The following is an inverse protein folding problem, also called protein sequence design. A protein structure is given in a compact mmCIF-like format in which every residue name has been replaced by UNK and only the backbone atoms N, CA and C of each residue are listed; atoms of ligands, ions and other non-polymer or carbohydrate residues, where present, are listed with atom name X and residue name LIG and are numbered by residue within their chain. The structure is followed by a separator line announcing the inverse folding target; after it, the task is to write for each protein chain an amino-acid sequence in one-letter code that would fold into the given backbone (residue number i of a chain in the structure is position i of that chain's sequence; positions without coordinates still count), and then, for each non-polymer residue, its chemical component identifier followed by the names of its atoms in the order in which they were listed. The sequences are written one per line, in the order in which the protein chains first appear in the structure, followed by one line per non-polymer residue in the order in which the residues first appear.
data_IF_061327698643
#
_entry.id   IF_061327698643
#
_cell.length_a   1.000
_cell.length_b   1.000
_cell.length_c   1.000
_cell.angle_alpha   90.00
_cell.angle_beta   90.00
_cell.angle_gamma   90.00
#
_symmetry.space_group_name_H-M   'P 1'
#
loop_
_entity.id
_entity.type
_entity.pdbx_description
1 polymer ?
#
# COMPACT_ATOMS: atom_id res chain seq x y z
N UNK A 1 -14.34 -20.56 -23.98
CA UNK A 1 -14.90 -19.38 -24.98
C UNK A 1 -16.17 -18.84 -23.94
N UNK A 2 -15.94 -18.18 -23.41
CA UNK A 2 -16.64 -17.45 -21.76
C UNK A 2 -17.35 -16.72 -22.61
N UNK A 3 -18.85 -16.98 -22.70
CA UNK A 3 -19.97 -15.56 -23.24
C UNK A 3 -19.85 -14.30 -22.43
N UNK A 4 -19.41 -13.29 -22.81
CA UNK A 4 -19.63 -11.94 -22.46
C UNK A 4 -20.99 -11.84 -22.56
N UNK A 5 -22.14 -11.42 -21.35
CA UNK A 5 -23.00 -10.86 -21.29
C UNK A 5 -23.31 -9.67 -21.73
N UNK A 6 -24.00 -9.78 -22.79
CA UNK A 6 -24.35 -8.03 -23.73
C UNK A 6 -25.29 -7.07 -22.87
N UNK A 7 -24.99 -6.77 -21.29
CA UNK A 7 -25.46 -5.78 -20.53
C UNK A 7 -24.74 -4.60 -20.08
N UNK A 8 -23.45 -5.30 -20.24
CA UNK A 8 -21.78 -4.43 -19.62
C UNK A 8 -21.28 -3.28 -20.84
N UNK A 9 -22.25 -2.82 -21.02
CA UNK A 9 -21.61 -1.66 -21.78
C UNK A 9 -21.11 -0.81 -20.81
N UNK A 10 -19.71 -0.95 -21.20
CA UNK A 10 -18.36 -0.85 -20.33
C UNK A 10 -18.42 0.58 -19.76
N UNK A 11 -18.42 0.52 -18.66
CA UNK A 11 -18.23 1.55 -17.84
C UNK A 11 -16.38 1.58 -17.42
N UNK A 12 -16.13 2.45 -18.18
CA UNK A 12 -14.43 2.47 -18.09
C UNK A 12 -13.87 2.47 -17.23
N UNK A 13 -13.41 1.35 -16.42
CA UNK A 13 -12.45 0.61 -15.17
C UNK A 13 -11.67 1.28 -15.00
N UNK A 14 -11.40 2.39 -13.62
CA UNK A 14 -10.14 3.01 -13.54
C UNK A 14 -9.47 2.04 -12.27
N UNK A 15 -8.02 1.89 -12.41
CA UNK A 15 -7.62 1.32 -11.18
C UNK A 15 -6.68 2.95 -10.15
N UNK A 16 -6.70 2.49 -9.09
CA UNK A 16 -5.95 3.26 -8.16
C UNK A 16 -5.00 2.89 -7.32
N UNK A 17 -3.66 3.53 -7.43
CA UNK A 17 -2.44 2.84 -6.58
C UNK A 17 -2.20 3.83 -5.58
N UNK A 18 -1.64 3.11 -4.68
CA UNK A 18 -1.73 4.20 -2.95
C UNK A 18 -0.28 3.84 -2.79
N UNK A 19 0.48 4.47 -3.23
CA UNK A 19 2.38 4.08 -3.05
C UNK A 19 2.82 4.01 -1.39
N UNK A 20 3.50 3.56 -0.79
CA UNK A 20 3.99 3.22 0.32
C UNK A 20 4.84 4.59 0.78
N UNK A 21 5.10 5.20 1.80
CA UNK A 21 5.47 6.51 2.75
C UNK A 21 4.85 6.91 4.24
N UNK A 22 4.74 5.95 5.19
CA UNK A 22 4.35 6.39 6.35
C UNK A 22 3.47 7.15 6.18
N UNK A 23 2.75 8.22 7.67
CA UNK A 23 2.16 8.75 7.28
C UNK A 23 2.45 10.27 6.47
N UNK A 24 3.47 10.42 6.08
CA UNK A 24 3.51 11.30 4.51
C UNK A 24 2.91 10.79 3.61
N UNK A 25 2.66 9.60 3.76
CA UNK A 25 1.78 8.96 2.48
C UNK A 25 0.29 9.11 2.32
N UNK A 26 0.14 9.00 3.91
CA UNK A 26 -1.44 9.23 4.20
C UNK A 26 -1.58 10.73 3.95
N UNK A 27 -1.46 11.45 4.31
CA UNK A 27 -1.25 12.95 3.92
C UNK A 27 -1.65 13.57 2.87
N UNK A 28 -0.78 12.43 2.00
CA UNK A 28 -0.55 13.06 0.82
C UNK A 28 -1.65 12.69 -0.22
N UNK A 29 -1.79 11.10 0.05
CA UNK A 29 -2.82 10.31 -0.76
C UNK A 29 -4.61 11.21 -0.29
N UNK A 30 -4.31 11.67 1.11
CA UNK A 30 -5.56 12.16 1.30
C UNK A 30 -5.82 13.36 0.89
N UNK A 31 -5.32 14.36 0.00
CA UNK A 31 -5.17 15.23 -0.77
C UNK A 31 -6.01 14.91 -2.32
N UNK A 32 -4.99 13.85 -2.05
CA UNK A 32 -4.99 12.88 -4.23
C UNK A 32 -6.69 12.46 -3.93
N UNK A 33 -6.99 11.63 -3.27
CA UNK A 33 -8.36 11.00 -2.48
C UNK A 33 -9.40 12.55 -2.94
N UNK A 34 -9.43 13.25 -2.08
CA UNK A 34 -10.22 14.61 -2.24
C UNK A 34 -10.46 14.99 -3.72
N UNK A 35 -9.61 15.64 -4.32
CA UNK A 35 -9.44 16.24 -5.50
C UNK A 35 -9.88 14.67 -6.61
N UNK A 36 -9.52 13.32 -6.61
CA UNK A 36 -10.21 12.42 -7.26
C UNK A 36 -12.29 12.29 -6.75
N UNK A 37 -12.23 12.20 -5.35
CA UNK A 37 -13.78 12.52 -5.38
C UNK A 37 -14.33 13.85 -5.69
N UNK A 38 -13.75 15.04 -5.46
CA UNK A 38 -14.94 16.28 -5.68
C UNK A 38 -14.59 16.34 -7.81
N UNK A 39 -14.09 15.58 -8.52
CA UNK A 39 -13.87 15.84 -9.86
C UNK A 39 -14.71 14.32 -10.36
N UNK A 40 -15.61 13.64 -9.17
CA UNK A 40 -16.40 12.78 -9.84
C UNK A 40 -15.67 10.57 -9.73
N UNK A 41 -14.31 11.25 -10.04
CA UNK A 41 -13.61 9.94 -10.51
C UNK A 41 -13.35 8.84 -9.25
N UNK A 42 -13.34 9.34 -8.40
CA UNK A 42 -13.50 8.16 -7.09
C UNK A 42 -14.46 7.22 -7.43
N UNK A 43 -15.61 7.38 -7.75
CA UNK A 43 -16.73 6.68 -7.43
C UNK A 43 -16.44 5.90 -8.92
N UNK A 44 -15.75 6.01 -9.79
CA UNK A 44 -15.43 5.45 -11.21
C UNK A 44 -14.40 4.15 -11.00
N UNK A 45 -13.59 4.37 -9.99
CA UNK A 45 -12.53 3.37 -9.70
C UNK A 45 -13.01 1.93 -8.99
N UNK A 46 -12.88 1.18 -10.11
CA UNK A 46 -13.25 -0.47 -9.63
C UNK A 46 -12.07 -1.11 -8.43
N UNK A 47 -10.90 -1.07 -8.70
CA UNK A 47 -10.10 -1.67 -7.53
C UNK A 47 -8.92 -0.67 -7.40
N UNK A 48 -8.66 -0.70 -6.26
CA UNK A 48 -7.47 0.09 -4.95
C UNK A 48 -6.60 -0.64 -4.55
N UNK A 49 -5.14 -0.36 -5.42
CA UNK A 49 -4.13 -1.19 -4.22
C UNK A 49 -3.37 -0.49 -3.33
N UNK A 50 -2.87 -0.79 -2.32
CA UNK A 50 -2.22 0.21 -1.71
C UNK A 50 -1.23 -0.80 -0.84
N UNK A 51 0.25 0.27 -0.37
CA UNK A 51 1.21 -0.25 0.39
C UNK A 51 1.76 0.27 1.17
N UNK A 52 2.24 -0.07 2.79
CA UNK A 52 2.42 0.62 4.10
C UNK A 52 1.06 1.48 4.41
N UNK A 53 1.78 3.13 4.52
CA UNK A 53 0.70 4.08 4.61
C UNK A 53 -0.51 4.88 3.75
N UNK A 54 0.09 4.08 2.39
CA UNK A 54 -1.02 3.67 1.49
C UNK A 54 -2.56 3.12 2.01
N UNK A 55 -2.06 1.82 2.78
CA UNK A 55 -2.74 0.64 3.20
C UNK A 55 -3.64 1.04 4.09
N UNK A 56 -2.72 2.31 4.90
CA UNK A 56 -3.88 3.03 6.54
C UNK A 56 -4.89 3.44 5.93
N UNK A 57 -4.56 4.42 4.50
CA UNK A 57 -5.51 5.25 4.19
C UNK A 57 -6.38 4.47 3.65
N UNK A 58 -5.72 3.88 2.83
CA UNK A 58 -6.97 2.90 1.73
C UNK A 58 -8.04 2.10 3.02
N UNK A 59 -7.56 1.33 3.58
CA UNK A 59 -8.10 0.52 4.57
C UNK A 59 -9.20 1.22 5.65
N UNK A 60 -9.34 2.57 5.56
CA UNK A 60 -9.92 3.70 6.45
C UNK A 60 -11.37 3.93 5.59
N UNK A 61 -10.69 4.00 4.12
CA UNK A 61 -12.17 4.47 3.25
C UNK A 61 -12.88 3.40 2.69
N UNK A 62 -12.41 2.00 2.85
CA UNK A 62 -12.84 1.13 2.48
C UNK A 62 -13.80 0.14 3.80
N UNK A 63 -13.32 0.97 5.44
CA UNK A 63 -14.21 0.50 6.42
C UNK A 63 -14.79 1.21 7.15
N UNK A 64 -14.67 2.55 7.16
CA UNK A 64 -15.31 3.65 7.60
C UNK A 64 -16.43 3.98 7.77
N UNK A 65 -17.72 4.10 8.24
CA UNK A 65 -18.84 4.36 7.84
C UNK A 65 -18.71 5.42 7.71
N UNK A 66 -20.12 5.81 7.06
CA UNK A 66 -20.50 7.37 5.99
C UNK A 66 -19.47 7.80 5.39
N UNK A 67 -19.62 9.11 5.02
CA UNK A 67 -19.73 9.77 3.65
C UNK A 67 -17.97 10.05 3.19
N UNK A 68 -17.15 11.03 2.52
CA UNK A 68 -16.24 11.02 2.04
C UNK A 68 -15.45 12.43 2.96
N UNK A 69 -16.49 13.27 3.77
CA UNK A 69 -16.39 14.11 4.98
C UNK A 69 -15.84 13.26 6.19
N UNK A 70 -17.09 12.57 6.81
CA UNK A 70 -16.61 11.65 7.82
C UNK A 70 -15.04 10.86 7.69
N UNK A 71 -14.42 10.33 6.39
CA UNK A 71 -13.46 9.63 6.34
C UNK A 71 -12.38 10.71 6.69
N UNK A 72 -12.51 11.61 6.04
CA UNK A 72 -11.40 12.66 6.15
C UNK A 72 -11.32 13.32 7.17
N UNK A 73 -12.47 13.55 7.94
CA UNK A 73 -12.31 13.89 9.57
C UNK A 73 -11.28 12.61 10.04
N UNK A 74 -11.70 11.37 9.85
CA UNK A 74 -10.95 9.94 10.67
C UNK A 74 -10.06 9.99 10.10
N UNK A 75 -9.38 10.41 9.11
CA UNK A 75 -8.09 10.19 8.70
C UNK A 75 -6.98 11.33 9.53
N UNK A 76 -7.58 12.54 9.35
CA UNK A 76 -6.98 13.86 10.01
C UNK A 76 -6.97 13.72 11.65
N UNK A 77 -7.67 12.51 12.26
CA UNK A 77 -7.74 12.41 13.33
C UNK A 77 -6.66 11.49 13.85
N UNK A 78 -6.38 10.34 12.97
CA UNK A 78 -5.16 9.17 13.34
C UNK A 78 -3.99 9.87 12.43
N UNK A 79 -3.87 11.15 11.59
CA UNK A 79 -2.32 11.46 11.63
C UNK A 79 -2.07 12.40 12.76
N UNK A 80 -3.05 12.99 13.23
CA UNK A 80 -2.54 13.78 14.66
C UNK A 80 -2.51 13.19 15.57
N UNK A 81 -2.94 11.62 15.75
CA UNK A 81 -2.27 11.04 16.99
C UNK A 81 -1.65 10.20 16.43
N UNK A 82 -1.04 9.83 15.47
CA UNK A 82 -0.23 8.90 15.18
C UNK A 82 -0.18 7.81 15.96
N UNK A 83 0.85 7.01 15.30
CA UNK A 83 0.99 5.42 15.65
C UNK A 83 1.83 5.32 16.71
N UNK A 84 3.22 5.84 16.99
CA UNK A 84 4.18 5.75 17.76
C UNK A 84 3.20 5.51 19.34
N UNK A 85 2.67 6.97 19.89
CA UNK A 85 1.98 6.78 20.90
C UNK A 85 1.39 6.00 21.47
N UNK A 86 0.25 5.36 20.77
CA UNK A 86 -0.39 4.20 20.90
C UNK A 86 0.44 3.17 20.59
N UNK A 87 1.05 2.33 19.86
CA UNK A 87 2.00 1.63 19.85
C UNK A 87 2.80 1.34 21.30
N UNK A 88 3.45 2.29 21.99
CA UNK A 88 4.21 2.29 23.22
C UNK A 88 3.26 1.92 24.50
N UNK A 89 1.94 2.98 24.09
CA UNK A 89 0.75 2.31 25.45
C UNK A 89 0.46 1.04 25.23
N UNK A 90 0.11 0.54 24.21
CA UNK A 90 0.10 -0.93 23.77
C UNK A 90 1.33 -1.77 24.31
N UNK A 91 2.57 -1.35 24.38
CA UNK A 91 3.47 -2.31 24.45
C UNK A 91 3.92 -2.43 26.54
N UNK A 92 3.43 -1.14 26.60
CA UNK A 92 3.38 -0.90 28.46
C UNK A 92 2.12 -1.62 29.05
N UNK A 93 0.88 -1.26 28.36
CA UNK A 93 0.04 -1.31 28.99
C UNK A 93 -0.99 -3.58 28.57
N UNK A 94 -0.22 -3.97 27.96
CA UNK A 94 -0.75 -4.75 27.64
C UNK A 94 0.80 -6.11 27.35
N UNK A 95 1.00 -7.75 27.71
CA UNK A 95 1.15 -8.66 27.56
C UNK A 95 2.35 -8.44 26.49
N UNK A 96 2.02 -7.97 25.78
CA UNK A 96 2.66 -7.93 24.04
C UNK A 96 4.17 -7.70 23.94
N UNK A 97 4.35 -6.33 24.64
CA UNK A 97 6.05 -5.59 25.04
C UNK A 97 6.91 -7.09 25.65
N UNK A 98 5.95 -7.72 26.87
CA UNK A 98 6.90 -8.80 27.45
C UNK A 98 7.05 -9.94 26.26
N UNK A 99 5.70 -10.25 25.77
CA UNK A 99 6.33 -11.22 25.35
C UNK A 99 7.18 -10.95 23.61
N UNK A 100 7.08 -9.87 23.14
CA UNK A 100 8.06 -9.44 22.12
C UNK A 100 9.54 -9.80 22.55
N UNK A 101 9.95 -9.14 23.67
CA UNK A 101 11.06 -9.23 24.22
C UNK A 101 11.53 -10.77 24.19
N UNK A 102 10.91 -11.22 25.29
CA UNK A 102 10.90 -12.96 25.05
C UNK A 102 11.08 -13.40 23.78
N UNK A 103 10.40 -13.45 23.01
CA UNK A 103 10.59 -13.97 21.76
C UNK A 103 12.13 -13.41 20.76
N UNK A 104 12.16 -12.45 21.15
CA UNK A 104 13.41 -11.62 20.70
C UNK A 104 14.45 -12.50 21.33
N UNK A 105 14.32 -12.36 22.79
CA UNK A 105 15.76 -13.20 23.63
C UNK A 105 15.83 -14.61 22.73
N UNK A 106 14.56 -15.12 22.86
CA UNK A 106 14.60 -16.79 22.52
C UNK A 106 15.32 -17.10 20.86
N UNK A 107 14.80 -16.14 19.83
CA UNK A 107 15.42 -16.44 18.85
C UNK A 107 17.18 -16.33 18.92
N UNK A 108 17.36 -15.20 19.87
CA UNK A 108 18.91 -14.53 19.48
C UNK A 108 19.79 -15.88 20.17
N UNK A 109 19.24 -16.24 21.57
CA UNK A 109 19.82 -18.08 22.17
C UNK A 109 19.77 -18.97 20.68
N UNK A 110 18.96 -19.12 19.97
CA UNK A 110 18.77 -19.80 19.41
C UNK A 110 19.53 -20.02 17.73
N UNK A 111 19.68 -18.58 17.83
CA UNK A 111 20.18 -18.10 16.60
C UNK A 111 22.11 -18.33 16.68
N UNK A 112 22.14 -17.64 17.65
CA UNK A 112 23.58 -17.73 18.70
C UNK A 112 24.06 -19.34 18.69
N UNK A 113 23.42 -20.19 19.11
CA UNK A 113 23.28 -21.97 19.34
C UNK A 113 23.53 -22.24 17.95
N UNK A 114 22.69 -21.77 16.89
CA UNK A 114 22.93 -22.27 15.64
C UNK A 114 24.00 -21.85 15.13
N UNK A 115 24.45 -21.20 15.26
CA UNK A 115 26.17 -20.13 14.71
C UNK A 115 27.06 -21.14 15.44
N UNK A 116 27.85 -20.91 16.76
CA UNK A 116 28.13 -21.88 17.52
C UNK A 116 28.35 -23.78 16.99
N UNK A 117 27.48 -24.10 16.80
CA UNK A 117 27.30 -25.28 16.12
C UNK A 117 27.61 -25.65 14.97
N UNK A 118 27.46 -24.73 13.59
CA UNK A 118 28.17 -24.35 12.54
C UNK A 118 29.53 -24.02 12.53
N UNK A 119 30.27 -22.92 13.77
CA UNK A 119 31.58 -23.33 13.62
C UNK A 119 32.49 -24.31 13.86
N UNK A 120 31.83 -25.02 15.24
CA UNK A 120 32.39 -26.55 15.40
C UNK A 120 32.38 -27.34 14.16
N UNK A 121 31.14 -27.51 13.55
CA UNK A 121 31.10 -28.64 12.44
C UNK A 121 32.02 -28.20 11.56
N UNK A 122 32.13 -26.98 11.06
CA UNK A 122 32.94 -26.18 9.87
C UNK A 122 34.48 -26.82 10.60
N UNK A 123 35.26 -26.64 11.75
CA UNK A 123 36.29 -27.35 12.18
C UNK A 123 37.00 -28.26 12.70
N UNK A 124 35.45 -28.94 11.94
CA UNK A 124 35.63 -30.51 12.47
C UNK A 124 35.51 -31.11 10.52
N UNK A 125 34.95 -30.17 9.46
CA UNK A 125 34.59 -30.17 8.03
C UNK A 125 33.34 -31.53 7.72
N UNK A 126 32.68 -31.41 9.36
CA UNK A 126 31.29 -32.21 8.86
C UNK A 126 30.14 -30.90 8.70
N UNK A 127 29.47 -31.26 7.95
CA UNK A 127 28.41 -30.82 6.86
C UNK A 127 26.79 -31.34 7.35
N UNK A 128 26.32 -31.45 8.42
CA UNK A 128 25.15 -32.65 8.38
C UNK A 128 24.03 -31.70 7.63
N UNK A 129 22.67 -32.15 7.54
CA UNK A 129 21.74 -31.45 6.58
C UNK A 129 20.63 -31.34 8.04
N UNK A 130 20.90 -31.27 9.09
CA UNK A 130 20.29 -30.55 10.22
C UNK A 130 19.25 -29.23 9.61
N UNK A 131 17.91 -29.06 9.56
CA UNK A 131 17.34 -28.05 9.13
C UNK A 131 17.23 -26.99 10.05
N UNK A 132 17.21 -27.56 11.83
CA UNK A 132 17.27 -26.23 12.43
C UNK A 132 18.62 -25.31 12.43
N UNK A 133 19.75 -25.29 11.98
CA UNK A 133 20.81 -24.90 11.97
C UNK A 133 20.99 -23.84 10.57
N UNK A 134 19.65 -24.27 9.62
CA UNK A 134 19.31 -23.23 8.54
C UNK A 134 18.65 -22.24 9.23
N UNK A 135 17.16 -22.91 9.78
CA UNK A 135 15.90 -22.45 9.96
C UNK A 135 15.40 -22.43 11.05
N UNK A 136 15.12 -21.34 11.74
CA UNK A 136 14.74 -21.65 13.15
C UNK A 136 13.17 -22.32 13.33
N UNK A 137 13.44 -23.43 14.89
CA UNK A 137 12.35 -23.72 14.75
C UNK A 137 11.20 -23.14 15.32
N UNK A 138 11.87 -21.69 16.06
CA UNK A 138 10.71 -20.21 16.95
C UNK A 138 10.72 -19.28 15.95
N UNK A 139 9.10 -19.40 16.45
CA UNK A 139 7.89 -18.53 15.01
C UNK A 139 8.14 -16.80 16.01
N UNK A 140 8.43 -16.09 15.21
CA UNK A 140 8.33 -14.37 15.91
C UNK A 140 7.42 -14.23 15.25
N UNK A 141 6.32 -14.72 17.09
CA UNK A 141 4.98 -14.91 17.29
C UNK A 141 4.41 -12.84 17.56
N UNK A 142 5.57 -12.81 18.34
CA UNK A 142 5.16 -11.42 18.99
C UNK A 142 6.51 -10.57 18.60
N UNK A 143 6.55 -8.90 18.28
CA UNK A 143 7.07 -8.17 17.99
C UNK A 143 6.80 -6.74 18.34
N UNK A 144 7.64 -5.78 17.92
CA UNK A 144 7.32 -3.88 17.48
C UNK A 144 5.70 -4.01 16.25
N UNK A 145 6.48 -4.97 15.56
CA UNK A 145 4.96 -5.40 14.19
C UNK A 145 3.60 -5.54 15.04
N UNK A 146 3.85 -6.51 15.38
CA UNK A 146 2.54 -7.56 16.41
C UNK A 146 1.89 -6.20 17.37
N UNK A 147 2.64 -5.27 17.89
CA UNK A 147 2.31 -3.90 18.62
C UNK A 147 1.51 -3.24 18.11
N UNK A 148 2.06 -3.12 16.34
CA UNK A 148 1.49 -1.97 16.06
C UNK A 148 0.46 -2.57 15.35
N UNK A 149 0.16 -3.77 15.10
CA UNK A 149 -1.65 -4.68 14.47
C UNK A 149 -2.23 -4.30 15.45
N UNK A 150 -1.75 -4.18 16.96
CA UNK A 150 -2.87 -3.94 17.88
C UNK A 150 -3.50 -2.38 17.88
N UNK A 151 -2.40 -1.83 17.27
CA UNK A 151 -3.14 -0.56 17.63
C UNK A 151 -3.63 -0.14 15.99
N UNK A 152 -3.66 -0.17 15.14
CA UNK A 152 -4.34 -0.80 13.67
C UNK A 152 -5.37 -1.82 14.15
N UNK A 153 -5.16 -2.20 14.96
CA UNK A 153 -7.09 -3.26 14.87
C UNK A 153 -7.99 -2.52 16.17
N UNK A 154 -7.38 -1.67 17.28
CA UNK A 154 -8.03 -0.39 17.87
C UNK A 154 -8.61 0.36 17.02
N UNK A 155 -7.76 1.11 16.15
CA UNK A 155 -8.11 2.37 14.96
C UNK A 155 -9.38 1.83 14.03
N UNK A 156 -9.26 0.60 13.32
CA UNK A 156 -9.87 -0.02 12.84
C UNK A 156 -11.34 -0.49 13.37
N UNK A 157 -11.24 -0.70 14.69
CA UNK A 157 -12.63 -1.21 15.29
C UNK A 157 -12.68 -3.10 15.38
N UNK A 158 -11.54 -3.71 15.02
CA UNK A 158 -11.42 -5.29 14.84
C UNK A 158 -11.95 -5.92 13.77
N UNK A 159 -11.98 -4.65 12.39
CA UNK A 159 -12.80 -4.69 11.42
C UNK A 159 -11.87 -6.00 10.28
N UNK A 160 -12.92 -6.64 9.88
CA UNK A 160 -12.18 -7.89 9.18
C UNK A 160 -12.09 -7.41 7.49
N UNK A 161 -11.29 -8.15 6.84
CA UNK A 161 -11.20 -7.94 5.17
C UNK A 161 -12.49 -8.33 4.74
N UNK A 162 -13.73 -9.35 4.98
CA UNK A 162 -14.42 -9.50 4.64
C UNK A 162 -15.63 -8.78 5.22
N UNK A 163 -15.49 -7.82 5.69
CA UNK A 163 -16.81 -6.81 6.37
C UNK A 163 -16.53 -5.12 5.55
N UNK A 164 -15.46 -5.59 4.95
CA UNK A 164 -14.86 -4.24 4.05
C UNK A 164 -16.00 -3.60 3.45
N UNK A 165 -16.44 -2.44 2.76
CA UNK A 165 -17.66 -1.73 2.24
C UNK A 165 -17.47 -2.30 0.86
N UNK A 166 -19.13 -2.59 0.99
CA UNK A 166 -19.13 -2.95 -0.82
C UNK A 166 -19.18 -1.44 -2.22
N UNK A 167 -19.59 -0.28 -1.30
CA UNK A 167 -19.74 0.69 -2.03
C UNK A 167 -18.57 1.38 -2.00
N UNK A 168 -17.29 0.39 -1.71
CA UNK A 168 -15.90 1.15 -2.08
C UNK A 168 -15.59 0.09 -3.19
N UNK A 169 -14.28 0.31 -3.89
CA UNK A 169 -13.23 -0.29 -5.02
C UNK A 169 -12.83 -1.45 -3.86
N UNK A 170 -12.58 -2.44 -4.62
CA UNK A 170 -12.14 -3.47 -4.08
C UNK A 170 -10.60 -3.29 -3.77
N UNK A 171 -10.61 -3.53 -2.80
CA UNK A 171 -9.46 -3.27 -1.97
C UNK A 171 -7.86 -4.55 -1.92
N UNK A 172 -6.74 -3.80 -2.26
CA UNK A 172 -5.96 -5.27 -2.65
C UNK A 172 -4.77 -4.60 -1.44
N UNK A 173 -4.55 -4.79 -0.92
CA UNK A 173 -3.43 -4.61 0.18
C UNK A 173 -2.07 -5.34 -0.28
N UNK A 174 -1.01 -5.01 -0.62
CA UNK A 174 0.27 -5.56 -0.85
C UNK A 174 1.25 -5.57 0.59
N UNK A 175 1.51 -7.10 0.61
CA UNK A 175 2.70 -7.18 1.29
C UNK A 175 4.18 -7.75 0.17
N UNK A 176 4.98 -8.15 1.19
CA UNK A 176 5.71 -8.98 0.35
C UNK A 176 5.90 -10.80 1.49
N UNK A 177 6.19 -11.60 0.49
CA UNK A 177 6.65 -12.80 1.35
C UNK A 177 7.97 -12.94 0.89
N UNK A 178 8.85 -12.79 2.12
CA UNK A 178 10.20 -12.48 1.71
C UNK A 178 11.15 -14.08 1.41
N UNK A 179 10.00 -15.15 1.66
CA UNK A 179 11.24 -16.67 1.56
C UNK A 179 10.40 -16.79 -0.06
N UNK A 180 9.46 -16.76 -0.56
CA UNK A 180 8.76 -16.82 -1.74
C UNK A 180 9.79 -15.23 -2.73
N UNK A 181 10.11 -14.43 -2.39
CA UNK A 181 10.14 -13.20 -3.00
C UNK A 181 9.65 -12.87 -3.91
N UNK A 182 8.13 -12.73 -3.77
CA UNK A 182 6.98 -12.60 -3.94
C UNK A 182 6.40 -11.45 -3.55
N UNK A 183 5.17 -11.03 -4.09
CA UNK A 183 3.99 -10.40 -3.59
C UNK A 183 2.94 -11.01 -2.76
N UNK A 184 2.40 -10.87 -1.84
CA UNK A 184 1.33 -11.15 -1.21
C UNK A 184 0.15 -10.28 -1.12
N UNK A 185 -0.79 -10.49 -1.43
CA UNK A 185 -2.25 -10.12 -1.93
C UNK A 185 -3.24 -10.60 -0.34
N UNK A 186 -3.73 -9.11 0.16
CA UNK A 186 -4.37 -9.15 0.62
C UNK A 186 -5.79 -8.77 0.26
N UNK A 187 -6.72 -9.35 -0.06
CA UNK A 187 -8.30 -8.83 -0.40
C UNK A 187 -9.35 -9.62 0.47
N UNK A 188 -10.39 -8.70 0.30
CA UNK A 188 -11.89 -9.03 1.05
C UNK A 188 -11.95 -10.67 0.77
N UNK A 189 -11.89 -11.03 -0.51
CA UNK A 189 -12.42 -12.54 -1.03
C UNK A 189 -11.29 -13.49 -0.86
N UNK A 190 -10.04 -13.19 -0.97
CA UNK A 190 -8.80 -14.25 -0.53
C UNK A 190 -7.82 -13.44 -0.15
N UNK A 191 -6.61 -14.33 0.35
CA UNK A 191 -5.29 -14.15 0.58
C UNK A 191 -4.44 -14.96 -0.81
N UNK A 192 -3.63 -14.03 -1.36
CA UNK A 192 -3.00 -14.69 -2.21
C UNK A 192 -1.53 -14.34 -2.65
N UNK A 193 -0.93 -15.27 -2.73
CA UNK A 193 0.44 -15.47 -3.20
C UNK A 193 0.71 -16.32 -4.54
N UNK A 194 1.65 -15.68 -5.90
CA UNK A 194 1.66 -16.44 -6.58
C UNK A 194 2.31 -17.82 -6.59
N UNK A 195 3.23 -18.00 -5.84
CA UNK A 195 3.96 -19.48 -5.31
C UNK A 195 3.09 -20.39 -5.05
N UNK A 196 2.74 -20.40 -3.90
CA UNK A 196 2.29 -20.59 -2.51
C UNK A 196 0.12 -20.95 -3.36
N UNK A 197 -0.39 -20.24 -3.86
CA UNK A 197 -1.69 -20.32 -4.14
C UNK A 197 -2.56 -19.12 -3.41
N UNK A 198 -3.76 -19.36 -3.17
CA UNK A 198 -5.04 -19.01 -2.72
C UNK A 198 -4.90 -19.55 -0.99
N UNK A 199 -5.12 -18.28 -0.26
CA UNK A 199 -6.25 -18.56 1.28
C UNK A 199 -7.42 -18.27 1.41
N UNK A 200 -8.42 -18.60 2.26
CA UNK A 200 -9.46 -17.56 2.77
C UNK A 200 -8.63 -16.28 3.80
N UNK A 201 -9.46 -15.54 3.53
CA UNK A 201 -9.85 -14.50 4.06
C UNK A 201 -10.44 -14.19 5.21
N UNK A 202 -11.49 -15.39 5.51
CA UNK A 202 -12.03 -15.14 6.70
C UNK A 202 -11.35 -15.44 8.02
N UNK A 203 -12.33 -13.83 8.90
CA UNK A 203 -11.67 -14.32 10.09
C UNK A 203 -10.34 -13.49 10.03
N UNK A 204 -9.10 -13.05 8.97
CA UNK A 204 -8.49 -12.04 9.13
C UNK A 204 -8.83 -10.87 9.06
N UNK A 205 -7.95 -9.94 9.93
CA UNK A 205 -8.18 -8.31 10.23
C UNK A 205 -8.05 -7.57 9.33
N UNK A 206 -8.26 -6.34 9.14
CA UNK A 206 -7.92 -5.86 8.01
C UNK A 206 -6.63 -5.34 8.84
N UNK A 207 -6.09 -4.86 10.06
CA UNK A 207 -5.17 -4.77 10.74
C UNK A 207 -3.86 -5.49 10.63
N UNK A 208 -4.55 -7.03 10.05
CA UNK A 208 -3.48 -7.91 9.90
C UNK A 208 -2.71 -7.30 8.48
N UNK A 209 -3.24 -7.21 7.58
CA UNK A 209 -2.59 -6.90 6.04
C UNK A 209 -1.83 -5.58 6.34
N UNK A 210 -2.77 -4.84 7.11
CA UNK A 210 -1.91 -3.03 7.25
C UNK A 210 -0.70 -3.28 8.11
N UNK A 211 -1.02 -4.23 9.33
CA UNK A 211 0.57 -4.29 9.38
C UNK A 211 1.22 -4.83 8.65
N UNK A 212 1.37 -6.05 8.18
CA UNK A 212 2.42 -6.97 7.34
C UNK A 212 2.29 -5.82 6.32
N UNK A 213 1.77 -5.30 5.16
CA UNK A 213 2.08 -4.22 4.66
C UNK A 213 2.25 -2.57 5.21
N UNK A 214 3.44 -2.64 6.11
CA UNK A 214 3.80 -1.59 6.32
C UNK A 214 4.70 -1.81 7.83
N UNK A 215 5.18 -3.64 7.68
CA UNK A 215 6.48 -4.08 8.58
C UNK A 215 7.70 -3.59 7.66
N UNK A 216 8.26 -2.41 7.54
CA UNK A 216 9.22 -2.20 6.81
C UNK A 216 10.58 -2.53 7.27
N UNK A 217 11.38 -3.43 6.56
CA UNK A 217 13.03 -4.16 6.98
C UNK A 217 13.59 -3.31 8.16
N UNK A 218 13.97 -2.33 7.74
CA UNK A 218 14.65 -1.34 8.48
C UNK A 218 14.01 -1.25 10.21
N UNK A 219 13.12 -0.49 10.29
CA UNK A 219 12.54 -0.63 10.94
C UNK A 219 11.08 -1.24 12.21
N UNK A 220 11.17 -2.48 11.41
CA UNK A 220 9.48 -3.18 11.89
C UNK A 220 10.29 -4.86 11.30
N UNK A 221 10.58 -5.56 12.53
CA UNK A 221 10.48 -6.44 11.94
C UNK A 221 9.15 -7.27 11.11
N UNK A 222 9.97 -8.46 10.28
CA UNK A 222 8.60 -9.64 9.30
C UNK A 222 7.79 -10.00 10.27
N UNK A 223 6.35 -10.04 10.18
CA UNK A 223 5.43 -10.91 10.51
C UNK A 223 5.34 -12.51 10.10
N UNK A 224 5.66 -13.49 11.07
CA UNK A 224 5.95 -14.59 10.92
C UNK A 224 4.33 -15.61 10.93
N UNK A 225 4.46 -16.53 10.32
CA UNK A 225 2.97 -16.76 10.16
C UNK A 225 3.13 -18.48 9.70
N UNK A 226 2.03 -19.45 9.94
CA UNK A 226 2.22 -20.94 9.60
C UNK A 226 0.29 -20.97 8.98
N UNK A 227 0.37 -20.72 7.25
CA UNK A 227 -1.31 -20.70 6.69
C UNK A 227 -1.45 -21.54 5.62
N UNK A 228 -2.26 -22.11 5.50
CA UNK A 228 -2.56 -23.32 4.37
C UNK A 228 -2.90 -22.75 2.87
N UNK A 229 -2.42 -22.82 1.90
CA UNK A 229 -2.76 -22.58 0.64
C UNK A 229 -3.09 -23.41 -0.27
N UNK A 230 -4.00 -23.35 -1.09
CA UNK A 230 -4.65 -24.03 -2.26
C UNK A 230 -3.88 -23.91 -3.15
N UNK A 231 -3.54 -24.60 -4.07
CA UNK A 231 -2.54 -24.29 -5.65
C UNK A 231 -3.14 -25.69 -6.16
N UNK A 232 -3.41 -25.63 -7.53
CA UNK A 232 -3.49 -26.76 -8.24
C UNK A 232 -4.39 -28.19 -7.99
N UNK A 233 -5.16 -27.64 -6.96
CA UNK A 233 -5.84 -28.37 -5.87
C UNK A 233 -5.47 -29.52 -5.32
N UNK A 234 -4.12 -28.94 -4.60
CA UNK A 234 -3.53 -29.10 -3.24
C UNK A 234 -3.52 -28.40 -2.28
N UNK A 235 -3.64 -28.95 -0.95
CA UNK A 235 -3.52 -27.84 -0.29
C UNK A 235 -2.36 -28.20 1.06
N UNK A 236 -1.28 -27.05 0.66
CA UNK A 236 -0.43 -27.25 1.37
C UNK A 236 -0.08 -25.92 2.62
N UNK A 237 0.79 -26.34 3.59
CA UNK A 237 1.00 -25.74 4.93
C UNK A 237 2.11 -24.82 4.76
N UNK A 238 2.37 -24.03 4.80
CA UNK A 238 3.55 -22.76 4.45
C UNK A 238 3.65 -21.99 5.54
N UNK A 239 4.87 -22.03 6.35
CA UNK A 239 5.61 -20.81 6.94
C UNK A 239 5.61 -20.05 5.96
N UNK A 240 5.19 -18.43 6.02
CA UNK A 240 5.53 -17.12 5.57
C UNK A 240 5.91 -16.41 6.23
N UNK A 241 6.77 -15.51 5.75
CA UNK A 241 7.68 -13.83 6.18
C UNK A 241 7.23 -13.24 5.32
N UNK A 242 6.13 -12.46 6.30
CA UNK A 242 5.71 -11.20 5.34
C UNK A 242 6.17 -9.64 5.80
N UNK A 243 6.74 -9.19 4.67
CA UNK A 243 7.09 -7.62 5.28
C UNK A 243 6.75 -6.71 4.59
N UNK A 244 6.66 -5.66 4.38
CA UNK A 244 6.28 -4.12 3.64
C UNK A 244 6.26 -4.27 2.76
N UNK A 245 4.99 -4.10 1.50
CA UNK A 245 4.97 -4.56 0.55
C UNK A 245 5.60 -3.76 -0.61
N UNK A 246 5.92 -2.45 -0.28
CA UNK A 246 7.13 -2.08 -0.75
C UNK A 246 8.25 -2.40 -1.34
N UNK A 247 8.94 -3.78 -0.29
CA UNK A 247 10.53 -4.14 -0.99
C UNK A 247 9.95 -4.83 -2.18
N UNK A 248 9.04 -4.92 -2.80
CA UNK A 248 8.13 -5.53 -4.24
C UNK A 248 7.95 -5.03 -5.37
N UNK A 249 6.68 -4.25 -4.62
CA UNK A 249 5.87 -2.93 -5.40
C UNK A 249 5.68 -2.13 -4.36
N UNK A 250 6.93 -0.72 -4.54
CA UNK A 250 6.06 0.35 -3.48
C UNK A 250 5.23 1.38 -4.15
N UNK A 251 5.03 1.37 -5.42
CA UNK A 251 3.53 1.67 -5.95
C UNK A 251 2.31 1.18 -6.20
N UNK A 252 2.26 -0.20 -5.83
CA UNK A 252 1.61 -1.10 -5.60
C UNK A 252 0.69 -1.36 -6.92
N UNK A 253 1.64 -1.42 -8.16
CA UNK A 253 0.98 -0.82 -9.75
C UNK A 253 1.14 -2.62 -9.97
N UNK A 254 1.60 -3.43 -9.64
CA UNK A 254 2.00 -4.67 -10.09
C UNK A 254 0.64 -5.40 -10.50
N UNK A 255 -0.19 -5.52 -9.26
CA UNK A 255 -1.93 -6.38 -9.66
C UNK A 255 -2.39 -5.30 -10.94
N UNK A 256 -1.91 -4.60 -11.44
CA UNK A 256 -2.44 -3.60 -12.52
C UNK A 256 -1.87 -3.82 -13.74
N UNK A 257 -1.35 -4.56 -14.04
CA UNK A 257 -0.43 -5.12 -14.98
C UNK A 257 -0.97 -5.55 -16.06
N UNK A 258 -1.45 -5.33 -17.67
CA UNK A 258 -2.21 -6.08 -18.32
C UNK A 258 -1.41 -7.27 -18.71
N UNK A 259 -1.95 -8.16 -19.13
CA UNK A 259 -1.18 -10.02 -19.67
C UNK A 259 -1.06 -10.43 -18.18
N UNK A 260 -1.75 -10.12 -17.58
CA UNK A 260 -1.33 -10.69 -16.01
C UNK A 260 -2.59 -12.12 -16.33
N UNK A 261 -2.19 -13.58 -16.11
CA UNK A 261 -2.55 -14.70 -16.29
C UNK A 261 -3.05 -14.45 -14.99
N UNK A 262 -4.48 -15.05 -14.64
CA UNK A 262 -5.32 -15.12 -13.77
C UNK A 262 -5.42 -16.24 -13.03
N UNK A 263 -4.92 -17.62 -14.00
CA UNK A 263 -4.55 -18.68 -13.04
C UNK A 263 -3.60 -18.89 -12.07
N UNK A 264 -2.79 -17.72 -12.47
CA UNK A 264 -1.02 -17.57 -11.41
C UNK A 264 -1.35 -16.66 -10.93
N UNK A 265 -1.86 -15.50 -11.10
CA UNK A 265 -1.60 -13.82 -10.30
C UNK A 265 -3.37 -14.32 -10.03
N UNK A 266 -3.16 -12.88 -8.94
CA UNK A 266 -4.86 -12.22 -7.97
C UNK A 266 -5.06 -11.67 -9.28
N UNK A 267 -6.63 -12.06 -9.40
CA UNK A 267 -7.17 -11.43 -10.90
C UNK A 267 -7.47 -10.32 -9.94
N UNK A 268 -7.75 -9.18 -10.98
CA UNK A 268 -8.15 -7.36 -10.38
C UNK A 268 -8.74 -7.09 -11.60
N UNK A 269 -9.14 -7.99 -12.51
CA UNK A 269 -9.81 -7.41 -13.75
C UNK A 269 -8.62 -6.79 -14.57
N UNK A 270 -9.52 -6.06 -15.83
CA UNK A 270 -8.92 -5.20 -16.64
C UNK A 270 -8.94 -3.59 -16.40
N UNK A 271 -8.14 -2.82 -16.15
CA UNK A 271 -8.42 -1.18 -16.24
C UNK A 271 -7.70 -0.61 -17.38
N UNK A 272 -8.51 0.23 -17.81
CA UNK A 272 -8.08 0.58 -19.16
C UNK A 272 -7.38 1.92 -18.68
N UNK A 273 -7.59 2.53 -17.41
CA UNK A 273 -7.11 3.55 -16.84
C UNK A 273 -6.06 2.92 -15.40
N UNK A 274 -5.14 3.97 -15.27
CA UNK A 274 -4.60 3.77 -13.77
C UNK A 274 -4.29 5.09 -13.22
N UNK A 275 -4.69 5.61 -12.26
CA UNK A 275 -4.39 6.38 -11.19
C UNK A 275 -2.92 6.25 -9.99
N UNK A 276 -1.47 6.43 -10.33
CA UNK A 276 -0.75 6.03 -9.74
C UNK A 276 -0.32 7.14 -8.49
N UNK A 277 -0.90 7.17 -7.47
CA UNK A 277 -0.23 8.36 -6.47
C UNK A 277 1.08 8.19 -5.41
N UNK A 278 1.81 8.47 -6.05
CA UNK A 278 3.52 8.49 -6.11
C UNK A 278 3.82 9.18 -4.57
N UNK A 279 3.91 8.79 -3.38
CA UNK A 279 4.26 9.85 -1.72
C UNK A 279 5.81 9.65 -1.73
N UNK A 280 6.35 9.00 -2.69
CA UNK A 280 7.70 9.11 -2.47
C UNK A 280 8.51 10.88 -3.10
N UNK A 281 9.36 11.12 -2.50
CA UNK A 281 10.19 12.24 -2.79
C UNK A 281 11.25 11.31 -4.09
N UNK A 282 12.00 12.90 -4.93
CA UNK A 282 12.67 12.78 -5.79
C UNK A 282 14.27 12.28 -5.38
N UNK A 283 14.42 11.32 -6.63
CA UNK A 283 15.84 10.46 -5.87
C UNK A 283 17.06 11.83 -5.71
N UNK A 284 17.36 12.42 -3.82
CA UNK A 284 18.29 13.30 -4.13
C UNK A 284 19.27 12.45 -4.11
N UNK A 285 21.01 13.01 -4.34
CA UNK A 285 21.82 12.35 -3.89
C UNK A 285 22.39 12.03 -2.66
N UNK A 286 22.01 11.22 -1.83
CA UNK A 286 22.38 10.74 -0.85
C UNK A 286 24.22 10.85 -0.87
N UNK A 287 24.47 10.89 0.95
CA UNK A 287 25.43 11.67 1.48
C UNK A 287 26.42 10.03 0.79
N UNK A 288 27.82 9.80 1.12
CA UNK A 288 28.92 9.05 0.55
C UNK A 288 28.59 7.80 1.78
N UNK A 289 28.36 6.71 1.20
CA UNK A 289 28.08 5.36 2.03
C UNK A 289 29.56 5.30 2.87
N UNK A 290 30.19 5.38 3.88
CA UNK A 290 31.87 4.94 4.15
C UNK A 290 31.78 3.50 4.72
N UNK A 291 30.31 3.59 5.80
CA UNK A 291 30.34 1.85 6.39
C UNK A 291 30.03 0.74 5.64
N UNK A 292 30.21 -0.74 6.13
CA UNK A 292 29.63 -1.54 5.02
C UNK A 292 27.93 -2.03 5.37
N UNK A 293 27.49 -1.10 6.54
CA UNK A 293 26.30 -1.13 7.06
C UNK A 293 25.52 0.21 5.97
N UNK A 294 26.19 1.27 5.84
CA UNK A 294 25.81 2.10 5.05
C UNK A 294 25.77 2.14 3.90
N UNK A 295 26.84 1.18 3.18
CA UNK A 295 26.73 0.68 1.55
C UNK A 295 25.54 -0.49 1.55
N UNK A 296 25.16 -1.15 2.62
CA UNK A 296 24.27 -2.29 2.31
C UNK A 296 23.10 -1.38 1.97
N UNK A 297 22.69 -0.07 2.91
CA UNK A 297 21.81 0.44 2.81
C UNK A 297 21.77 1.15 1.82
N UNK A 298 22.40 1.77 1.30
CA UNK A 298 22.52 3.04 -0.40
C UNK A 298 22.96 1.70 -1.62
N UNK A 299 22.60 0.57 -1.48
CA UNK A 299 22.71 -0.35 -2.88
C UNK A 299 21.25 -1.20 -2.29
N UNK A 300 20.18 -1.33 -1.11
CA UNK A 300 18.94 -1.68 -1.02
C UNK A 300 18.60 -0.02 -1.66
N UNK A 301 18.57 0.74 -1.50
CA UNK A 301 17.63 2.19 -1.68
C UNK A 301 18.10 2.55 -3.27
N UNK A 302 19.33 2.04 -3.83
CA UNK A 302 19.27 1.96 -5.28
C UNK A 302 18.91 1.08 -6.15
N UNK A 303 18.53 -0.14 -5.90
CA UNK A 303 17.64 -1.71 -6.23
C UNK A 303 16.19 -0.93 -6.20
N UNK A 304 15.79 -0.18 -5.30
CA UNK A 304 14.45 0.26 -4.99
C UNK A 304 14.08 0.91 -5.83
N UNK A 305 14.90 2.05 -5.64
CA UNK A 305 14.67 3.81 -6.37
C UNK A 305 14.25 2.85 -8.53
N UNK A 306 15.56 1.98 -8.37
CA UNK A 306 15.44 1.30 -9.90
C UNK A 306 14.07 0.19 -10.38
N UNK A 307 13.52 -0.33 -9.43
CA UNK A 307 12.57 -0.98 -9.57
C UNK A 307 11.26 -0.11 -9.41
N UNK A 308 11.21 1.11 -8.57
CA UNK A 308 10.18 1.91 -9.13
C UNK A 308 10.05 2.44 -10.17
N UNK A 309 11.76 3.15 -10.60
CA UNK A 309 11.90 3.85 -11.83
C UNK A 309 11.21 2.92 -13.02
N UNK A 310 11.75 1.23 -13.27
CA UNK A 310 11.24 0.76 -14.04
C UNK A 310 9.10 0.42 -14.14
N UNK A 311 8.80 0.15 -12.53
CA UNK A 311 7.30 0.48 -13.12
C UNK A 311 6.50 1.86 -12.79
N UNK A 312 7.53 3.14 -13.31
CA UNK A 312 6.80 4.40 -13.41
C UNK A 312 6.95 4.12 -15.14
N UNK A 313 8.48 3.72 -15.51
CA UNK A 313 8.44 3.63 -17.38
C UNK A 313 7.27 2.74 -17.92
N UNK A 314 6.78 1.66 -17.19
CA UNK A 314 5.93 0.27 -17.91
C UNK A 314 4.30 1.41 -17.81
N UNK A 315 4.34 2.43 -16.83
CA UNK A 315 3.31 3.06 -16.98
C UNK A 315 3.29 3.57 -18.75
N UNK A 316 4.36 4.57 -19.09
CA UNK A 316 4.18 5.07 -20.08
C UNK A 316 4.59 4.55 -21.57
N UNK A 317 5.34 3.31 -21.34
CA UNK A 317 5.26 2.11 -22.76
C UNK A 317 3.69 1.71 -22.56
N UNK A 318 3.33 1.41 -21.54
CA UNK A 318 1.60 0.64 -21.99
C UNK A 318 0.67 1.57 -22.29
N UNK A 319 1.12 3.15 -22.34
CA UNK A 319 0.23 4.23 -22.46
C UNK A 319 0.82 3.96 -24.34
N UNK A 320 2.24 4.45 -24.24
CA UNK A 320 2.31 4.79 -25.68
C UNK A 320 2.11 3.54 -26.55
N UNK A 321 1.99 2.10 -26.29
CA UNK A 321 1.87 1.12 -26.66
C UNK A 321 -0.23 0.91 -26.72
N UNK A 322 -0.78 1.99 -26.47
CA UNK A 322 -2.18 1.70 -26.60
C UNK A 322 -2.92 0.55 -25.65
N UNK A 323 -2.19 -0.28 -24.60
CA UNK A 323 -2.69 -1.59 -24.16
C UNK A 323 -3.06 -0.36 -22.79
N UNK A 324 -2.89 0.77 -22.32
CA UNK A 324 -3.55 1.47 -21.22
C UNK A 324 -4.11 2.81 -21.93
N UNK A 325 -5.45 3.47 -21.99
CA UNK A 325 -5.99 4.66 -22.34
C UNK A 325 -5.50 5.68 -22.12
N UNK A 326 -4.86 5.49 -20.57
CA UNK A 326 -4.31 6.90 -19.98
C UNK A 326 -3.94 6.13 -18.53
N UNK A 327 -2.95 7.31 -17.89
CA UNK A 327 -2.50 7.13 -16.59
C UNK A 327 -2.37 8.80 -15.91
N UNK A 328 -2.72 8.93 -14.74
CA UNK A 328 -2.06 9.83 -13.99
C UNK A 328 -0.67 9.64 -13.02
N UNK A 329 -0.08 10.00 -12.45
CA UNK A 329 1.11 9.76 -11.74
C UNK A 329 1.30 11.04 -10.79
N UNK A 330 0.45 11.41 -9.82
CA UNK A 330 0.35 12.79 -9.20
C UNK A 330 1.50 12.03 -7.81
N UNK A 331 2.49 13.14 -8.12
CA UNK A 331 3.97 12.78 -7.64
C UNK A 331 4.69 13.81 -6.20
N UNK A 332 4.79 13.09 -5.48
CA UNK A 332 4.95 14.30 -3.64
C UNK A 332 6.39 15.13 -4.35
N UNK A 333 7.01 14.29 -4.85
CA UNK A 333 8.22 15.12 -5.02
C UNK A 333 8.42 15.53 -6.64
N UNK A 334 6.91 15.72 -7.71
CA UNK A 334 7.01 16.28 -8.78
C UNK A 334 7.86 17.76 -8.67
N UNK A 335 8.81 18.05 -9.80
CA UNK A 335 9.77 19.63 -9.50
C UNK A 335 8.39 20.23 -10.60
N UNK A 336 7.71 21.35 -9.57
CA UNK A 336 6.88 22.30 -10.17
C UNK A 336 6.81 22.72 -11.17
N UNK A 337 7.75 23.24 -11.72
CA UNK A 337 8.56 23.36 -13.62
C UNK A 337 8.00 22.33 -14.50
N UNK A 338 7.33 21.66 -13.97
CA UNK A 338 7.08 20.44 -15.28
C UNK A 338 5.63 20.08 -15.12
N UNK A 339 4.59 21.13 -14.24
CA UNK A 339 3.15 21.02 -14.12
C UNK A 339 3.11 21.95 -15.06
N UNK A 340 2.16 21.68 -15.91
CA UNK A 340 1.39 22.61 -17.18
C UNK A 340 0.30 23.44 -16.76
N UNK A 341 -0.26 22.97 -15.89
CA UNK A 341 -1.63 23.51 -15.46
C UNK A 341 -1.52 23.27 -13.98
N UNK A 342 -0.60 24.45 -13.72
CA UNK A 342 -0.32 24.76 -11.63
C UNK A 342 -1.45 25.58 -11.17
N UNK A 343 -1.93 25.10 -10.41
CA UNK A 343 -3.02 26.95 -9.32
C UNK A 343 -1.96 27.85 -9.18
N UNK A 344 -2.62 28.56 -8.72
CA UNK A 344 -1.62 29.95 -8.15
C UNK A 344 -1.58 29.95 -7.32
N UNK A 345 -2.08 28.67 -6.35
CA UNK A 345 -2.06 28.65 -5.13
C UNK A 345 -0.97 27.92 -5.08
N UNK A 346 -0.28 26.93 -5.32
CA UNK A 346 0.45 25.80 -5.73
C UNK A 346 1.77 25.48 -4.41
N UNK A 347 1.39 25.05 -3.66
CA UNK A 347 2.18 24.77 -2.09
C UNK A 347 2.87 23.54 -2.71
N UNK A 348 4.69 24.55 -3.06
CA UNK A 348 5.62 24.13 -4.00
C UNK A 348 6.30 22.95 -3.43
N UNK A 349 7.17 21.83 -3.91
CA UNK A 349 8.12 20.77 -3.56
C UNK A 349 8.55 20.87 -2.82
N UNK A 350 9.59 22.44 -2.83
CA UNK A 350 10.42 22.44 -1.67
C UNK A 350 10.01 22.45 -0.13
N UNK A 351 8.12 23.37 -0.42
CA UNK A 351 7.78 23.37 0.98
C UNK A 351 7.59 22.21 1.70
N UNK A 352 7.40 20.90 1.14
CA UNK A 352 6.80 19.86 1.32
C UNK A 352 8.08 19.14 2.03
N UNK A 353 9.28 19.58 1.09
CA UNK A 353 10.33 18.83 1.11
C UNK A 353 10.94 18.43 2.66
N UNK A 354 11.67 17.24 2.97
CA UNK A 354 12.13 17.03 4.36
C UNK A 354 11.46 16.22 5.59
N UNK A 355 9.57 16.75 5.13
CA UNK A 355 8.94 16.02 6.28
C UNK A 355 9.50 14.43 6.01
N UNK A 356 9.89 13.70 6.96
CA UNK A 356 10.32 12.25 7.61
C UNK A 356 9.45 11.03 7.18
N UNK A 357 9.88 9.88 6.62
CA UNK A 357 8.96 8.95 7.03
C UNK A 357 9.46 8.73 8.04
N UNK A 358 7.84 8.74 8.52
CA UNK A 358 7.68 7.44 9.86
C UNK A 358 6.27 7.50 10.26
N UNK A 359 6.24 7.16 11.73
CA UNK A 359 4.83 6.87 11.96
C UNK A 359 4.39 7.65 13.40
N UNK A 360 4.80 8.46 13.46
CA UNK A 360 4.87 9.83 14.36
C UNK A 360 3.67 11.19 14.39
N UNK A 361 2.78 11.45 15.30
CA UNK A 361 1.94 12.11 15.16
C UNK A 361 1.79 13.24 14.54
N UNK A 362 1.25 14.07 13.39
CA UNK A 362 1.69 14.90 12.67
C UNK A 362 0.58 16.65 12.93
N UNK A 363 1.75 17.43 13.03
CA UNK A 363 0.51 18.80 13.14
C UNK A 363 -0.06 18.99 12.23
N UNK A 364 -1.05 19.56 12.11
CA UNK A 364 -2.38 20.36 11.30
C UNK A 364 -1.91 20.95 10.32
N UNK A 365 -0.74 21.71 10.31
CA UNK A 365 0.07 22.43 9.51
C UNK A 365 0.59 21.31 8.61
N UNK A 366 1.19 20.18 9.05
CA UNK A 366 2.04 19.54 7.87
C UNK A 366 0.73 18.67 7.22
N UNK A 367 -0.40 18.31 7.79
CA UNK A 367 -1.81 17.61 7.08
C UNK A 367 -2.26 18.37 5.83
N UNK A 368 -1.86 20.07 6.42
CA UNK A 368 -2.97 20.56 5.40
C UNK A 368 -1.86 20.62 3.83
N UNK A 369 -0.45 21.32 4.48
CA UNK A 369 0.77 21.28 3.56
C UNK A 369 0.91 19.98 2.46
N UNK A 370 0.90 18.61 2.94
CA UNK A 370 0.81 17.40 2.37
C UNK A 370 -0.70 17.20 1.40
N UNK A 371 -1.50 17.63 2.01
CA UNK A 371 -2.72 16.71 1.53
C UNK A 371 -3.29 18.11 0.34
N UNK A 372 -2.96 19.31 0.59
CA UNK A 372 -3.08 20.38 -0.64
C UNK A 372 -2.28 20.29 -1.71
N UNK A 373 -1.14 19.77 -1.18
CA UNK A 373 -0.50 19.45 -2.55
C UNK A 373 -0.69 18.33 -3.16
N UNK A 374 -0.89 17.46 -2.57
CA UNK A 374 -1.81 16.32 -2.95
C UNK A 374 -2.88 15.98 -4.22
N UNK A 375 -3.75 17.08 -3.67
CA UNK A 375 -4.76 17.35 -4.31
C UNK A 375 -4.83 18.95 -5.51
N UNK A 376 -3.38 19.55 -5.29
CA UNK A 376 -3.37 20.42 -6.51
C UNK A 376 -3.15 20.06 -7.93
N UNK A 377 -1.86 18.21 -7.23
CA UNK A 377 -1.49 17.71 -7.95
C UNK A 377 -2.39 16.89 -9.52
N UNK A 378 -3.30 16.55 -8.30
CA UNK A 378 -4.44 15.63 -9.31
C UNK A 378 -5.32 16.34 -10.13
N UNK A 379 -5.27 17.87 -9.35
CA UNK A 379 -6.43 18.89 -10.72
C UNK A 379 -5.54 19.11 -11.59
N UNK A 380 -4.16 19.77 -11.22
CA UNK A 380 -3.23 19.63 -12.38
C UNK A 380 -3.16 18.82 -13.45
N UNK A 381 -2.56 17.45 -13.48
CA UNK A 381 -2.92 16.46 -14.00
C UNK A 381 -4.07 15.93 -14.56
N UNK A 382 -5.35 16.08 -13.90
CA UNK A 382 -6.54 15.34 -14.42
C UNK A 382 -6.92 16.89 -15.80
N UNK A 383 -6.62 18.18 -15.44
CA UNK A 383 -6.84 19.46 -16.46
C UNK A 383 -6.05 19.07 -17.49
N UNK A 384 -4.52 18.46 -17.53
CA UNK A 384 -4.00 18.42 -18.79
C UNK A 384 -3.65 17.18 -19.82
N UNK A 385 -4.07 15.87 -18.83
CA UNK A 385 -4.44 14.61 -19.47
C UNK A 385 -5.66 14.39 -19.39
N UNK A 386 -6.84 14.59 -18.58
CA UNK A 386 -7.84 13.92 -18.90
C UNK A 386 -8.88 14.97 -18.92
N UNK A 387 -9.01 16.05 -19.58
CA UNK A 387 -9.61 17.43 -20.18
C UNK A 387 -11.93 16.90 -19.87
N UNK A 388 -11.26 15.70 -21.17
CA UNK A 388 -13.01 15.08 -20.93
C UNK A 388 -13.70 14.85 -19.30
N UNK A 389 -12.89 14.26 -18.54
CA UNK A 389 -13.62 14.13 -17.32
C UNK A 389 -14.47 15.28 -16.69
N UNK A 390 -13.93 16.63 -17.47
CA UNK A 390 -14.29 18.34 -16.47
C UNK A 390 -15.01 18.40 -17.18
N UNK A 391 -15.19 17.74 -18.56
CA UNK A 391 -17.10 18.42 -19.53
C UNK A 391 -17.89 17.55 -19.03
N UNK A 392 -17.43 16.25 -18.96
CA UNK A 392 -18.49 15.44 -18.33
C UNK A 392 -19.25 16.00 -17.22
N UNK A 393 -18.54 16.46 -16.18
CA UNK A 393 -19.36 16.51 -15.29
C UNK A 393 -20.04 17.60 -14.86
N UNK A 394 -19.47 18.83 -15.88
CA UNK A 394 -20.40 20.41 -15.64
C UNK A 394 -21.48 20.13 -16.95
N UNK A 395 -21.71 18.75 -17.61
CA UNK A 395 -22.99 18.63 -17.74
C UNK A 395 -23.76 17.94 -17.44
N UNK A 396 -24.07 17.63 -16.22
CA UNK A 396 -24.44 16.65 -15.46
C UNK A 396 -24.92 17.95 -14.67
N UNK A 397 -24.19 19.00 -14.09
CA UNK A 397 -24.45 20.37 -13.63
C UNK A 397 -25.42 21.14 -14.10
N UNK A 398 -25.56 21.26 -15.72
CA UNK A 398 -26.68 21.90 -16.60
C UNK A 398 -28.08 21.27 -16.14
N UNK A 399 -27.89 20.26 -16.23
CA UNK A 399 -28.93 19.06 -16.33
C UNK A 399 -30.34 19.07 -15.38
N UNK A 400 -29.42 19.58 -13.74
CA UNK A 400 -30.20 19.64 -12.75
C UNK A 400 -30.72 20.73 -12.77
N UNK A 401 -30.83 22.20 -13.41
CA UNK A 401 -30.92 23.45 -13.67
C UNK A 401 -31.77 23.82 -14.67
N UNK A 402 -32.32 22.45 -15.23
CA UNK A 402 -33.65 22.65 -16.74
C UNK A 402 -34.72 22.86 -15.74
N UNK A 403 -35.08 24.05 -15.71
CA UNK A 403 -36.31 24.78 -15.98
C UNK A 403 -37.86 23.77 -15.93
N UNK A 404 -38.39 23.64 -15.26
CA UNK A 404 -39.87 23.64 -15.00
C UNK A 404 -41.12 24.97 -16.03
N UNK A 405 -40.51 24.30 -17.10
CA UNK A 405 -41.38 25.58 -18.24
C UNK A 405 -43.25 24.75 -17.48
N UNK A 406 -44.03 25.80 -16.70
CA UNK A 406 -45.46 25.70 -16.92
C UNK A 406 -46.01 25.94 -17.88
N UNK A 407 -46.81 24.65 -18.68
CA UNK A 407 -47.72 25.00 -20.01
C UNK A 407 -49.06 25.31 -18.84
N UNK A 408 -49.81 26.20 -19.03
CA UNK A 408 -51.01 27.04 -18.54
C UNK A 408 -51.47 27.66 -19.65
N UNK A 409 -52.13 27.29 -20.75
CA UNK A 409 -53.84 27.79 -21.25
C UNK A 409 -53.70 26.85 -22.71
#
# INVERSE_FOLDING_TARGET
MTTTDPGDQAKERIALALSGGGSRAMAFHLGCLRALHDLGILQRVSTMSAVSGGSVIAGIYCSHPGDFAAFERRVREVLSQGFLRPAVRTALTTDEGMRAIGTRVLLAVDRTAAFVVRRALAAVRSRPKWGWLGTSPVLRRSSRTTILRRTFSKMFGGAKLTDLRSDRPRLVIVACELRAKAAFYFTADRLHCWRYGSSSSEGVELADAVAASAAYPAALPAIETVMSFEKSGRTERHRITLTDGGVYDNLGLAPFWPGRDSTISLDTGRHERIIACRAGYALNVADPASTMLSRMNAAFESVFARAQNLATTRLYDLARGGELRGFLLPYLGQRDANLRCPPDDLVRCEEVAGYPTNFSAMSAEWVDRLSRRGEQLVHALVRENWPEVLTANASVTFDRTGVAAGSGA
#
